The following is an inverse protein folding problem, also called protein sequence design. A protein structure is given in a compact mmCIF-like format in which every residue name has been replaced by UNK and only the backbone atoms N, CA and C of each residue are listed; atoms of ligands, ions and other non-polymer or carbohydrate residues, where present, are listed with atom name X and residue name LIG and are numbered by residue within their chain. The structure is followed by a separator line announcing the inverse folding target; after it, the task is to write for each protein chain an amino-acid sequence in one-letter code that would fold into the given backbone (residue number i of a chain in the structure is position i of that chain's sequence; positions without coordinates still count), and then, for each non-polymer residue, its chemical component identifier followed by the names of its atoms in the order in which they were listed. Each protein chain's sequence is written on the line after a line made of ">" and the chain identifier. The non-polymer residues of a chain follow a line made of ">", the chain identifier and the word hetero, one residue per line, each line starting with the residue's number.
data_IF_891782614424
#
_entry.id   IF_891782614424
#
_cell.length_a   1.000
_cell.length_b   1.000
_cell.length_c   1.000
_cell.angle_alpha   90.00
_cell.angle_beta   90.00
_cell.angle_gamma   90.00
#
_symmetry.space_group_name_H-M   'P 1'
#
loop_
_entity.id
_entity.type
_entity.pdbx_description
1 polymer ?
#
# COMPACT_ATOMS: atom_id res chain seq x y z
N UNK A 1 22.23 -18.09 22.59
CA UNK A 1 22.38 -19.63 22.13
C UNK A 1 23.71 -20.33 23.17
N UNK A 2 23.40 -21.54 22.71
CA UNK A 2 25.06 -22.14 23.63
C UNK A 2 25.43 -22.02 22.06
N UNK A 3 27.31 -21.94 22.33
CA UNK A 3 27.86 -21.61 21.58
C UNK A 3 29.82 -22.31 21.86
N UNK A 4 29.64 -23.62 21.52
CA UNK A 4 30.80 -24.74 22.14
C UNK A 4 30.97 -24.83 23.95
N UNK A 5 31.63 -24.16 24.59
CA UNK A 5 31.13 -24.11 26.21
C UNK A 5 31.04 -23.16 26.83
N UNK A 6 30.57 -22.10 25.77
CA UNK A 6 30.18 -20.32 26.04
C UNK A 6 29.05 -20.41 25.86
N UNK A 7 28.09 -19.22 26.48
CA UNK A 7 26.74 -18.31 25.75
C UNK A 7 27.07 -17.77 24.89
N UNK A 8 26.23 -17.25 23.58
CA UNK A 8 26.21 -15.95 22.83
C UNK A 8 25.20 -15.26 23.07
N UNK A 9 25.27 -14.26 23.74
CA UNK A 9 24.33 -13.45 23.86
C UNK A 9 24.56 -12.12 22.72
N UNK A 10 22.89 -12.22 22.35
CA UNK A 10 22.66 -11.19 20.89
C UNK A 10 21.94 -10.15 21.51
N UNK A 11 22.51 -9.06 21.24
CA UNK A 11 21.52 -8.06 21.82
C UNK A 11 21.23 -6.81 20.65
N UNK A 12 20.11 -6.36 20.66
CA UNK A 12 19.33 -5.35 19.49
C UNK A 12 18.84 -4.48 20.62
N UNK A 13 20.23 -3.50 20.27
CA UNK A 13 19.76 -1.98 21.78
C UNK A 13 18.74 -1.03 20.82
N UNK A 14 18.06 -0.34 21.81
CA UNK A 14 17.11 0.65 21.52
C UNK A 14 18.06 1.77 21.18
N UNK A 15 19.10 2.59 21.52
CA UNK A 15 20.07 3.42 21.77
C UNK A 15 21.22 3.23 20.66
N UNK A 16 20.65 2.40 19.28
CA UNK A 16 21.48 1.97 18.02
C UNK A 16 21.89 3.62 17.53
N UNK A 17 23.26 3.62 16.94
CA UNK A 17 23.86 4.38 16.36
C UNK A 17 23.89 4.54 14.74
N UNK A 18 23.36 5.47 14.05
CA UNK A 18 23.61 5.13 12.37
C UNK A 18 24.67 4.77 12.00
N UNK A 19 25.27 4.46 11.12
CA UNK A 19 26.43 3.93 10.27
C UNK A 19 26.38 4.67 8.89
N UNK A 20 27.57 4.64 8.62
CA UNK A 20 27.60 5.28 6.58
C UNK A 20 26.64 6.04 6.04
N UNK A 21 25.77 6.77 6.90
CA UNK A 21 24.96 7.79 6.50
C UNK A 21 24.82 8.58 4.89
N UNK A 22 26.25 8.50 4.88
CA UNK A 22 26.77 9.10 3.20
C UNK A 22 27.53 8.24 2.68
N UNK A 23 27.28 7.22 2.75
CA UNK A 23 28.08 5.91 2.23
C UNK A 23 29.32 5.17 3.35
N UNK A 24 29.05 3.97 2.79
CA UNK A 24 30.53 3.67 3.52
C UNK A 24 31.66 3.72 2.95
N UNK A 25 32.82 3.88 3.93
CA UNK A 25 34.47 4.24 3.25
C UNK A 25 34.56 3.10 2.38
N UNK A 26 35.30 3.75 1.28
CA UNK A 26 35.56 2.56 0.37
C UNK A 26 36.59 1.69 0.10
N UNK A 27 37.19 1.94 1.37
CA UNK A 27 38.09 1.05 2.09
C UNK A 27 37.76 -0.17 3.54
N UNK A 28 36.34 -0.07 3.40
CA UNK A 28 35.70 -0.80 4.89
C UNK A 28 35.70 -1.98 4.45
N UNK A 29 36.31 -3.41 5.05
CA UNK A 29 36.13 -4.64 4.91
C UNK A 29 35.89 -5.20 5.94
N UNK A 30 34.59 -5.83 6.11
CA UNK A 30 34.67 -6.16 7.50
C UNK A 30 34.74 -6.22 8.90
N UNK A 31 35.29 -4.89 9.27
CA UNK A 31 36.15 -4.57 10.30
C UNK A 31 34.93 -4.79 11.42
N UNK A 32 35.40 -5.06 12.92
CA UNK A 32 34.71 -4.86 13.73
C UNK A 32 35.00 -3.28 14.51
N UNK A 33 33.97 -2.68 15.28
CA UNK A 33 33.88 -1.38 15.90
C UNK A 33 34.04 -1.87 17.05
N UNK A 34 34.81 -0.70 17.73
CA UNK A 34 35.23 -1.11 19.15
C UNK A 34 33.47 -1.20 20.06
N UNK A 35 33.93 -1.70 21.19
CA UNK A 35 32.67 -2.04 22.07
C UNK A 35 32.61 -0.68 22.40
N UNK A 36 30.87 -0.71 22.64
CA UNK A 36 30.51 0.69 23.46
C UNK A 36 29.34 -0.18 24.66
N UNK A 37 29.94 -0.41 25.32
CA UNK A 37 29.21 -1.38 26.60
C UNK A 37 27.66 -0.75 27.10
N UNK A 38 28.29 1.00 27.37
CA UNK A 38 27.56 1.09 28.20
C UNK A 38 26.06 1.46 27.20
N UNK A 39 26.32 1.47 26.13
CA UNK A 39 24.90 1.60 24.95
C UNK A 39 23.85 0.31 25.46
N UNK A 40 24.53 -0.51 25.43
CA UNK A 40 23.83 -2.14 26.27
C UNK A 40 23.76 -2.38 27.47
N UNK A 41 23.88 -1.03 28.25
CA UNK A 41 23.91 -1.79 29.81
C UNK A 41 22.57 -2.70 30.15
N UNK A 42 21.40 -1.68 29.93
CA UNK A 42 19.99 -1.92 29.87
C UNK A 42 19.88 -3.65 29.58
N UNK A 43 19.91 -3.75 28.97
CA UNK A 43 20.28 -5.41 27.80
C UNK A 43 21.06 -6.09 28.30
N UNK A 44 22.07 -5.92 28.88
CA UNK A 44 22.90 -6.79 29.23
C UNK A 44 22.14 -7.24 30.93
N UNK A 45 21.55 -6.24 31.53
CA UNK A 45 21.41 -6.61 32.84
C UNK A 45 19.75 -7.57 32.66
N UNK A 46 19.12 -7.12 31.57
CA UNK A 46 18.07 -8.01 31.61
C UNK A 46 18.34 -9.49 31.12
N UNK A 47 19.41 -9.41 30.34
CA UNK A 47 20.49 -11.02 30.04
C UNK A 47 20.76 -11.49 31.19
N UNK A 48 21.45 -11.04 31.94
CA UNK A 48 21.60 -11.27 33.60
C UNK A 48 20.51 -12.16 34.20
N UNK A 49 19.37 -11.10 34.00
CA UNK A 49 18.29 -11.49 34.95
C UNK A 49 17.57 -12.98 34.73
N UNK A 50 17.80 -12.62 33.30
CA UNK A 50 17.04 -13.93 32.41
C UNK A 50 17.83 -15.16 32.76
N UNK A 51 19.08 -14.69 32.71
CA UNK A 51 19.74 -16.20 33.06
C UNK A 51 21.06 -15.86 34.12
N UNK A 52 20.52 -16.17 35.10
CA UNK A 52 21.91 -15.56 36.26
C UNK A 52 23.23 -16.24 36.29
N UNK A 53 23.25 -17.45 35.87
CA UNK A 53 24.71 -17.66 35.78
C UNK A 53 25.66 -17.12 34.90
N UNK A 54 25.01 -15.84 33.77
CA UNK A 54 26.02 -14.90 33.03
C UNK A 54 26.16 -14.06 34.07
N UNK A 55 25.84 -14.30 35.33
CA UNK A 55 26.74 -12.86 36.17
C UNK A 55 27.70 -13.51 36.65
N UNK A 56 27.98 -15.06 36.81
CA UNK A 56 29.23 -15.21 37.26
C UNK A 56 30.27 -15.53 36.48
N UNK A 57 30.18 -15.34 35.40
CA UNK A 57 31.17 -15.51 34.23
C UNK A 57 31.92 -14.60 33.15
N UNK A 58 32.86 -14.58 33.05
CA UNK A 58 33.51 -13.45 32.12
C UNK A 58 33.08 -13.40 30.67
N UNK A 59 33.43 -11.78 30.44
CA UNK A 59 32.77 -11.84 28.74
C UNK A 59 34.11 -12.27 28.06
N UNK A 60 33.88 -13.35 27.14
CA UNK A 60 35.47 -13.90 26.59
C UNK A 60 35.34 -12.53 25.23
N UNK A 61 34.27 -12.34 24.19
CA UNK A 61 34.69 -11.56 22.98
C UNK A 61 33.36 -10.70 22.67
N UNK A 62 33.61 -9.35 22.50
CA UNK A 62 32.76 -8.27 22.09
C UNK A 62 32.85 -8.86 20.33
N UNK A 63 31.65 -8.61 20.17
CA UNK A 63 31.36 -8.16 18.76
C UNK A 63 30.49 -7.16 18.38
N UNK A 64 31.04 -6.00 18.00
CA UNK A 64 30.52 -5.18 17.55
C UNK A 64 30.39 -4.67 15.98
N UNK A 65 29.36 -4.61 15.00
CA UNK A 65 29.87 -4.54 13.90
C UNK A 65 28.66 -3.68 13.06
N UNK A 66 28.86 -3.09 11.63
CA UNK A 66 27.77 -2.82 10.94
C UNK A 66 26.83 -3.65 10.67
N UNK A 67 25.77 -3.65 10.66
CA UNK A 67 24.47 -3.83 10.50
C UNK A 67 23.74 -3.82 9.30
N UNK A 68 23.28 -4.05 7.56
CA UNK A 68 22.39 -3.11 6.60
C UNK A 68 20.88 -4.06 6.97
N UNK A 69 19.98 -2.83 7.24
CA UNK A 69 18.37 -2.42 7.04
C UNK A 69 17.80 -2.19 6.03
N UNK A 70 16.37 -2.59 5.36
CA UNK A 70 15.89 -1.69 4.57
C UNK A 70 15.08 -1.25 5.56
N UNK A 71 14.38 -0.29 5.43
CA UNK A 71 12.91 0.59 5.79
C UNK A 71 12.32 -0.48 6.74
N UNK A 72 11.51 -1.46 6.02
CA UNK A 72 11.07 -2.75 6.00
C UNK A 72 11.57 -3.88 7.13
N UNK A 73 12.68 -4.42 6.70
CA UNK A 73 13.54 -4.59 7.20
C UNK A 73 13.59 -6.16 6.54
N UNK A 74 13.08 -6.25 5.31
CA UNK A 74 13.34 -6.96 3.94
C UNK A 74 14.33 -6.74 3.58
N UNK A 75 14.57 -7.71 2.80
CA UNK A 75 15.68 -7.59 1.65
C UNK A 75 15.74 -6.53 0.00
N UNK A 76 16.32 -6.11 -0.51
CA UNK A 76 15.73 -5.57 -1.83
C UNK A 76 16.52 -6.46 -3.07
N UNK A 77 15.85 -6.45 -3.90
CA UNK A 77 15.97 -7.75 -4.97
C UNK A 77 15.14 -7.36 -6.21
N UNK A 78 15.93 -7.69 -6.87
CA UNK A 78 14.91 -7.46 -8.36
C UNK A 78 15.60 -6.68 -9.22
N UNK A 79 15.27 -6.51 -10.69
CA UNK A 79 15.34 -5.39 -11.15
C UNK A 79 14.98 -4.18 -11.04
N UNK A 80 16.25 -3.13 -11.00
CA UNK A 80 15.66 -1.67 -10.29
C UNK A 80 14.76 -0.48 -11.78
N UNK A 81 13.81 -0.09 -11.28
CA UNK A 81 12.98 0.66 -11.94
C UNK A 81 14.06 1.66 -12.54
N UNK A 82 13.26 1.78 -13.73
CA UNK A 82 14.26 2.74 -15.10
C UNK A 82 15.32 2.39 -15.08
N UNK A 83 16.08 1.37 -15.03
CA UNK A 83 17.56 0.78 -15.03
C UNK A 83 17.26 -0.32 -15.90
N UNK A 84 17.16 -0.71 -16.91
CA UNK A 84 17.34 -2.22 -17.73
C UNK A 84 18.82 -2.75 -17.88
N UNK A 85 18.37 -4.20 -17.44
CA UNK A 85 19.53 -4.86 -17.02
C UNK A 85 20.15 -5.05 -15.90
N UNK A 86 19.64 -3.56 -15.01
CA UNK A 86 20.57 -3.47 -13.84
C UNK A 86 19.96 -4.09 -12.33
N UNK A 87 20.16 -5.46 -11.86
CA UNK A 87 19.42 -5.79 -10.14
C UNK A 87 20.33 -5.53 -9.42
N UNK A 88 19.67 -5.65 -8.34
CA UNK A 88 19.97 -5.82 -7.00
C UNK A 88 20.05 -6.83 -6.01
N UNK A 89 20.45 -7.06 -5.29
CA UNK A 89 20.42 -8.36 -3.98
C UNK A 89 21.14 -7.12 -2.84
N UNK A 90 20.43 -6.82 -1.98
CA UNK A 90 20.94 -6.15 -0.68
C UNK A 90 20.43 -6.05 0.19
N UNK A 91 20.51 -5.20 1.46
CA UNK A 91 19.37 -5.34 2.25
C UNK A 91 19.57 -6.48 3.14
N UNK A 92 20.20 -7.78 2.63
CA UNK A 92 19.66 -9.18 3.62
C UNK A 92 20.37 -9.21 4.47
N UNK A 93 19.52 -8.64 5.32
CA UNK A 93 20.05 -8.81 6.97
C UNK A 93 20.63 -9.93 7.27
N UNK A 94 19.59 -10.84 7.32
CA UNK A 94 19.44 -12.08 8.13
C UNK A 94 20.35 -12.80 6.50
N UNK A 95 21.91 -12.73 6.27
CA UNK A 95 22.43 -13.33 4.89
C UNK A 95 22.38 -15.04 4.84
N UNK A 96 22.71 -15.29 6.32
CA UNK A 96 23.23 -17.08 6.24
C UNK A 96 21.73 -17.89 6.33
N UNK A 97 20.66 -16.80 6.56
CA UNK A 97 19.16 -17.53 6.66
C UNK A 97 18.53 -17.40 5.46
N UNK A 98 18.46 -15.74 4.83
CA UNK A 98 17.63 -15.68 3.53
C UNK A 98 18.20 -15.71 2.31
N UNK A 99 19.95 -15.37 2.10
CA UNK A 99 20.80 -15.48 1.13
C UNK A 99 20.42 -16.53 0.39
N UNK A 100 20.63 -17.98 0.24
CA UNK A 100 20.26 -18.99 -0.17
C UNK A 100 19.35 -19.14 -1.02
N UNK A 101 17.82 -18.47 -0.75
CA UNK A 101 16.50 -18.27 -1.00
C UNK A 101 16.20 -16.67 -1.92
N UNK A 102 16.62 -15.47 -1.71
CA UNK A 102 17.42 -14.54 -2.15
C UNK A 102 18.19 -14.61 -3.78
N UNK A 103 19.49 -15.70 -3.47
CA UNK A 103 20.21 -15.59 -4.77
C UNK A 103 19.14 -16.89 -5.81
N UNK A 104 18.28 -17.73 -5.18
CA UNK A 104 17.70 -18.41 -6.06
C UNK A 104 16.49 -18.21 -6.74
N UNK A 105 15.73 -17.44 -6.23
CA UNK A 105 14.36 -16.30 -6.59
C UNK A 105 14.96 -15.55 -7.96
N UNK A 106 16.38 -14.67 -7.59
CA UNK A 106 16.73 -13.92 -8.37
C UNK A 106 17.62 -14.20 -9.86
N UNK A 107 17.76 -15.64 -9.22
CA UNK A 107 18.65 -16.35 -10.72
C UNK A 107 17.03 -16.96 -11.69
N UNK A 108 16.31 -17.16 -10.75
CA UNK A 108 15.04 -17.52 -11.43
C UNK A 108 14.22 -16.35 -12.23
N UNK A 109 14.36 -15.37 -11.77
CA UNK A 109 13.85 -13.97 -12.39
C UNK A 109 14.48 -13.41 -13.66
N UNK A 110 15.96 -13.90 -13.34
CA UNK A 110 16.84 -13.18 -14.47
C UNK A 110 16.55 -14.13 -15.77
N UNK A 111 16.37 -15.71 -15.38
CA UNK A 111 16.21 -16.87 -16.65
C UNK A 111 14.54 -16.77 -17.14
N UNK A 112 13.82 -16.70 -16.29
CA UNK A 112 12.84 -17.07 -16.49
C UNK A 112 11.58 -15.57 -16.93
N UNK A 113 12.40 -14.55 -16.22
CA UNK A 113 11.26 -13.35 -16.41
C UNK A 113 10.63 -13.18 -15.20
N UNK A 114 10.32 -14.17 -13.94
CA UNK A 114 9.65 -13.96 -13.00
C UNK A 114 10.36 -15.26 -12.06
N UNK A 115 10.29 -14.91 -10.68
CA UNK A 115 10.35 -15.97 -9.77
C UNK A 115 9.31 -16.85 -9.24
N UNK A 116 9.64 -18.19 -9.09
CA UNK A 116 8.80 -19.44 -8.34
C UNK A 116 7.69 -18.55 -7.39
N UNK A 117 8.47 -18.53 -6.59
CA UNK A 117 7.80 -17.31 -4.84
C UNK A 117 7.46 -15.87 -5.11
N UNK A 118 6.30 -16.03 -4.29
CA UNK A 118 6.12 -14.86 -4.20
C UNK A 118 6.86 -13.91 -3.47
N UNK A 119 7.89 -13.03 -3.98
CA UNK A 119 8.65 -12.48 -3.74
C UNK A 119 8.40 -10.94 -3.62
N UNK A 120 7.12 -10.30 -3.83
CA UNK A 120 6.41 -8.76 -3.79
C UNK A 120 7.46 -8.12 -2.29
N UNK A 121 7.38 -8.95 -1.01
CA UNK A 121 7.83 -8.46 -0.14
C UNK A 121 9.30 -7.63 -0.09
N UNK A 122 10.13 -8.03 -0.97
CA UNK A 122 11.04 -8.23 -1.41
C UNK A 122 11.59 -7.42 -2.28
N UNK A 123 10.69 -7.26 -3.82
CA UNK A 123 11.24 -6.54 -4.75
C UNK A 123 11.35 -4.76 -4.59
N UNK A 124 12.29 -4.90 -4.92
CA UNK A 124 12.68 -3.26 -5.21
C UNK A 124 11.87 -1.92 -5.26
N UNK A 125 11.02 -3.19 -6.26
CA UNK A 125 10.00 -1.81 -6.62
C UNK A 125 8.76 -1.71 -5.92
N UNK A 126 8.41 -2.35 -4.49
CA UNK A 126 7.45 -2.36 -3.66
C UNK A 126 7.54 -0.21 -2.90
N UNK A 127 9.13 -0.10 -3.22
CA UNK A 127 9.46 1.43 -2.68
C UNK A 127 9.11 1.88 -4.01
N UNK A 128 8.36 3.53 -3.61
CA UNK A 128 8.42 4.46 -4.42
C UNK A 128 9.66 5.68 -4.43
N UNK A 129 9.58 6.66 -4.83
CA UNK A 129 10.65 7.96 -4.59
C UNK A 129 10.85 8.53 -2.66
N UNK A 130 9.53 8.07 -2.56
CA UNK A 130 10.05 8.67 -1.27
C UNK A 130 10.99 7.97 0.19
N UNK A 131 11.36 6.92 -0.55
CA UNK A 131 11.91 5.82 -0.24
C UNK A 131 13.60 6.24 -0.37
N UNK A 132 13.47 7.38 -1.37
CA UNK A 132 14.94 7.97 -1.44
C UNK A 132 15.16 8.95 -0.23
N UNK A 133 14.69 9.18 0.27
CA UNK A 133 15.21 9.87 1.18
C UNK A 133 15.71 9.70 2.19
N UNK A 134 16.56 10.26 2.82
CA UNK A 134 17.15 10.28 3.92
C UNK A 134 17.15 9.64 5.02
N UNK A 135 16.34 11.42 5.75
CA UNK A 135 15.49 11.29 6.85
C UNK A 135 15.04 9.89 7.13
N UNK A 136 13.68 9.46 5.66
CA UNK A 136 13.03 8.67 6.44
C UNK A 136 13.92 7.39 6.19
N UNK A 137 14.64 6.89 5.58
CA UNK A 137 15.86 6.06 5.80
C UNK A 137 15.95 5.57 7.48
N UNK A 138 16.87 6.55 7.70
CA UNK A 138 16.66 6.53 8.66
C UNK A 138 16.08 6.27 10.10
N UNK A 139 15.23 7.03 9.99
CA UNK A 139 14.06 7.31 10.96
C UNK A 139 13.17 5.85 10.95
N UNK A 140 13.20 4.89 9.70
CA UNK A 140 12.57 3.70 9.63
C UNK A 140 13.45 2.48 9.68
N UNK A 141 14.48 2.74 9.23
CA UNK A 141 15.45 1.06 9.83
C UNK A 141 15.94 1.34 10.97
N UNK A 142 16.38 2.59 12.05
CA UNK A 142 16.12 2.96 13.16
C UNK A 142 14.78 2.17 13.97
N UNK A 143 13.81 2.39 13.75
CA UNK A 143 12.42 1.93 14.03
C UNK A 143 12.69 0.42 14.21
N UNK A 144 12.51 0.04 12.90
CA UNK A 144 12.57 -1.83 12.02
C UNK A 144 13.62 -2.19 13.29
N UNK A 145 14.89 -1.88 13.49
CA UNK A 145 15.99 -2.14 14.38
C UNK A 145 15.56 -2.28 15.83
N UNK A 146 15.44 -1.46 16.67
CA UNK A 146 14.76 -0.99 17.65
C UNK A 146 13.98 -2.09 17.94
N UNK A 147 13.31 -2.33 16.93
CA UNK A 147 12.15 -3.40 17.52
C UNK A 147 11.79 -4.38 16.91
N UNK A 148 13.09 -5.17 16.80
CA UNK A 148 13.21 -6.34 15.85
C UNK A 148 12.44 -7.61 16.57
N UNK A 149 13.21 -7.65 18.13
CA UNK A 149 12.21 -8.51 19.28
C UNK A 149 11.38 -7.69 20.02
N UNK A 150 10.78 -6.76 19.87
CA UNK A 150 9.29 -5.90 20.40
C UNK A 150 8.12 -6.72 19.70
N UNK A 151 7.13 -7.12 20.69
CA UNK A 151 5.67 -7.92 19.81
C UNK A 151 5.34 -6.75 19.65
N UNK A 152 5.17 -7.24 18.23
CA UNK A 152 3.92 -5.85 17.37
C UNK A 152 2.74 -6.88 17.37
N UNK A 153 1.77 -5.75 17.46
CA UNK A 153 0.04 -5.63 17.31
C UNK A 153 -0.03 -5.97 15.88
N UNK A 154 -1.31 -6.82 15.83
CA UNK A 154 -2.37 -6.41 14.28
C UNK A 154 -2.70 -4.95 14.21
N UNK A 155 -2.48 -4.72 13.27
CA UNK A 155 -2.77 -2.93 12.43
C UNK A 155 -2.13 -2.08 13.02
N UNK A 156 -1.17 -2.30 13.99
CA UNK A 156 -0.52 -1.12 14.64
C UNK A 156 0.30 -0.19 13.58
N UNK A 157 0.18 1.02 13.98
CA UNK A 157 0.96 2.11 13.24
C UNK A 157 1.79 2.57 14.03
N UNK A 158 2.86 2.66 13.43
CA UNK A 158 4.31 3.44 14.03
C UNK A 158 4.29 4.78 13.49
N UNK A 159 5.33 5.30 14.64
CA UNK A 159 5.63 6.89 14.14
C UNK A 159 6.23 6.92 12.61
N UNK A 160 7.30 5.97 12.67
CA UNK A 160 8.60 6.55 11.97
C UNK A 160 8.69 7.05 10.79
N UNK A 161 8.75 8.14 10.31
CA UNK A 161 9.04 8.57 8.65
C UNK A 161 7.47 9.22 8.35
N UNK A 162 6.78 9.45 9.72
CA UNK A 162 5.17 10.20 9.76
C UNK A 162 5.20 11.66 10.21
N UNK A 163 4.27 12.30 9.55
CA UNK A 163 3.57 12.49 8.13
C UNK A 163 4.51 12.42 7.16
N UNK A 164 4.31 11.66 6.36
CA UNK A 164 5.34 12.11 4.79
C UNK A 164 4.64 12.73 3.45
N UNK A 165 3.28 12.27 3.38
CA UNK A 165 2.58 12.62 2.19
C UNK A 165 0.79 12.95 3.02
N UNK A 166 0.33 13.76 2.77
CA UNK A 166 -1.02 13.86 3.13
C UNK A 166 -2.32 14.73 2.32
N UNK A 167 -3.25 14.28 2.21
CA UNK A 167 -4.53 14.39 1.31
C UNK A 167 -4.63 16.21 1.36
N UNK A 168 -5.38 16.75 0.73
CA UNK A 168 -5.41 17.74 1.36
C UNK A 168 -6.38 18.31 2.66
N UNK A 169 -7.53 17.33 2.50
CA UNK A 169 -8.72 17.06 3.26
C UNK A 169 -8.51 16.45 5.02
N UNK A 170 -6.78 16.06 4.85
CA UNK A 170 -5.75 15.42 6.23
C UNK A 170 -6.59 16.12 7.48
N UNK A 171 -6.21 17.80 7.63
CA UNK A 171 -6.71 18.28 8.87
C UNK A 171 -8.14 18.37 9.38
N UNK A 172 -9.08 18.68 8.35
CA UNK A 172 -10.35 18.68 8.33
C UNK A 172 -11.27 17.61 8.90
N UNK A 173 -10.16 16.15 7.96
CA UNK A 173 -10.74 14.99 8.67
C UNK A 173 -10.13 14.62 10.16
N UNK A 174 -8.89 15.19 10.69
CA UNK A 174 -8.08 15.09 12.09
C UNK A 174 -9.01 15.96 13.10
N UNK A 175 -9.44 17.26 12.11
CA UNK A 175 -10.63 17.94 13.16
C UNK A 175 -11.87 17.20 13.72
N UNK A 176 -12.15 16.58 12.36
CA UNK A 176 -14.02 15.30 12.78
C UNK A 176 -13.20 13.55 13.27
N UNK A 177 -11.88 13.62 13.91
CA UNK A 177 -11.68 12.59 14.88
C UNK A 177 -11.00 11.42 14.30
N UNK A 178 -10.56 11.46 12.79
CA UNK A 178 -10.30 10.92 11.78
C UNK A 178 -8.88 10.28 12.80
N UNK A 179 -8.47 8.47 12.77
CA UNK A 179 -7.28 8.01 13.01
C UNK A 179 -6.32 7.60 12.10
N UNK A 180 -5.39 7.94 12.00
CA UNK A 180 -4.95 8.14 10.68
C UNK A 180 -4.06 6.53 10.48
N UNK A 181 -3.96 6.06 9.51
CA UNK A 181 -2.44 4.83 9.23
C UNK A 181 -1.91 5.71 7.71
N UNK A 182 -0.88 4.35 7.62
CA UNK A 182 -0.11 4.74 6.67
C UNK A 182 -0.15 3.67 5.30
N UNK A 183 0.11 4.13 3.94
CA UNK A 183 0.27 3.43 2.78
C UNK A 183 1.31 4.04 2.40
N UNK A 184 2.42 3.40 2.76
CA UNK A 184 3.76 3.53 2.19
C UNK A 184 3.90 5.24 2.56
N UNK A 185 3.67 6.26 1.75
CA UNK A 185 4.77 7.15 2.06
C UNK A 185 3.10 8.45 2.41
N UNK A 186 2.04 7.95 2.31
CA UNK A 186 0.48 8.43 2.32
C UNK A 186 0.15 8.28 3.92
N UNK A 187 -0.63 9.40 4.76
CA UNK A 187 -1.48 9.24 5.52
C UNK A 187 -2.69 8.63 4.72
N UNK A 188 -3.21 7.59 5.63
CA UNK A 188 -4.98 6.98 5.12
C UNK A 188 -6.00 7.23 6.19
N UNK A 189 -7.20 7.35 6.18
CA UNK A 189 -8.21 7.33 6.97
C UNK A 189 -8.55 5.78 7.69
N UNK A 190 -8.15 5.73 8.71
CA UNK A 190 -8.25 4.33 9.28
C UNK A 190 -9.90 4.32 10.07
N UNK A 191 -10.37 5.02 10.93
CA UNK A 191 -11.61 5.29 11.38
C UNK A 191 -11.42 6.64 11.90
N UNK A 192 -13.00 7.22 12.22
CA UNK A 192 -13.67 8.43 13.21
C UNK A 192 -13.76 8.11 14.31
N UNK A 193 -13.16 8.46 15.41
CA UNK A 193 -13.61 8.26 16.60
C UNK A 193 -13.58 9.52 17.78
N UNK A 194 -14.14 9.60 18.79
CA UNK A 194 -14.42 10.58 19.26
C UNK A 194 -13.15 11.30 20.12
N UNK A 195 -13.35 12.55 20.16
CA UNK A 195 -11.99 13.44 20.91
C UNK A 195 -11.12 12.67 22.02
N UNK A 196 -10.94 12.32 22.40
CA UNK A 196 -9.58 11.83 23.20
C UNK A 196 -9.64 10.23 23.22
N UNK A 197 -10.38 9.61 21.58
CA UNK A 197 -9.95 8.29 22.06
C UNK A 197 -8.18 7.94 21.82
N UNK A 198 -8.08 6.55 22.76
CA UNK A 198 -7.13 6.34 22.43
C UNK A 198 -7.09 4.86 22.03
N UNK A 199 -6.78 4.07 21.15
CA UNK A 199 -6.43 2.73 20.83
C UNK A 199 -5.58 1.99 21.39
N UNK A 200 -6.39 0.72 22.46
CA UNK A 200 -5.29 0.08 22.98
C UNK A 200 -5.12 -1.27 22.45
N UNK A 201 -3.84 -1.58 22.05
CA UNK A 201 -3.51 -2.72 20.71
C UNK A 201 -3.72 -3.79 21.48
N UNK A 202 -4.34 -4.69 20.61
CA UNK A 202 -4.16 -5.81 21.07
C UNK A 202 -3.95 -7.38 20.58
N UNK A 203 -3.87 -8.42 20.78
CA UNK A 203 -3.54 -9.43 20.00
C UNK A 203 -5.16 -10.23 19.23
N UNK A 204 -5.96 -9.45 19.88
CA UNK A 204 -7.49 -9.97 19.82
C UNK A 204 -7.85 -9.16 18.55
N UNK A 205 -9.54 -8.10 19.15
CA UNK A 205 -9.66 -6.92 18.65
C UNK A 205 -8.90 -5.81 19.31
N UNK A 206 -9.16 -4.72 19.16
CA UNK A 206 -8.77 -3.63 19.69
C UNK A 206 -10.02 -3.00 20.16
N UNK A 207 -9.90 -1.76 21.10
CA UNK A 207 -11.10 -0.99 21.17
C UNK A 207 -11.56 -0.37 20.24
N UNK A 208 -10.76 -0.04 18.89
CA UNK A 208 -11.37 0.36 17.99
C UNK A 208 -12.56 -0.17 16.97
N UNK A 209 -12.52 -1.81 17.63
CA UNK A 209 -13.69 -2.51 16.63
C UNK A 209 -14.91 -2.01 17.14
N UNK A 210 -15.48 -1.36 17.98
CA UNK A 210 -16.61 -0.93 18.23
C UNK A 210 -17.24 0.14 17.49
N UNK A 211 -16.20 1.42 16.64
CA UNK A 211 -16.27 2.13 16.45
C UNK A 211 -15.75 1.81 14.36
N UNK A 212 -15.20 0.63 14.25
CA UNK A 212 -15.34 0.13 13.12
C UNK A 212 -16.52 -0.22 12.63
N UNK A 213 -17.25 -0.89 13.60
CA UNK A 213 -18.38 -1.87 13.71
C UNK A 213 -19.68 -0.90 13.21
N UNK A 214 -19.73 0.58 14.00
CA UNK A 214 -20.91 1.36 13.95
C UNK A 214 -20.86 2.07 12.51
N UNK A 215 -19.39 1.99 11.70
CA UNK A 215 -19.11 2.81 10.56
C UNK A 215 -19.05 1.75 9.48
N UNK A 216 -18.97 0.48 9.46
CA UNK A 216 -19.53 -0.86 8.41
C UNK A 216 -21.42 -0.59 8.66
N UNK A 217 -21.90 -0.23 9.81
CA UNK A 217 -23.51 -0.35 9.66
C UNK A 217 -23.94 1.27 9.05
N UNK A 218 -23.20 1.75 9.77
CA UNK A 218 -23.77 3.48 9.12
C UNK A 218 -23.80 3.33 7.12
N UNK A 219 -22.59 3.11 6.83
CA UNK A 219 -22.30 2.70 5.53
C UNK A 219 -23.63 1.62 4.83
N UNK A 220 -24.07 0.85 5.16
CA UNK A 220 -24.95 -0.66 4.93
C UNK A 220 -26.13 -0.03 5.27
N UNK A 221 -26.59 0.80 6.14
CA UNK A 221 -28.20 1.36 6.76
C UNK A 221 -28.17 2.55 5.85
N UNK A 222 -27.33 3.52 5.73
CA UNK A 222 -27.12 4.63 5.36
C UNK A 222 -26.59 5.28 4.16
N UNK A 223 -25.58 6.15 4.98
CA UNK A 223 -24.44 6.54 4.04
C UNK A 223 -23.21 6.99 4.65
N UNK A 224 -22.04 6.86 3.93
CA UNK A 224 -20.90 7.01 4.03
C UNK A 224 -19.94 7.39 3.17
N UNK A 225 -18.84 8.47 3.73
CA UNK A 225 -17.48 9.19 3.00
C UNK A 225 -16.28 8.62 3.17
N UNK A 226 -15.75 8.29 2.37
CA UNK A 226 -14.30 7.74 2.28
C UNK A 226 -13.33 8.62 1.70
N UNK A 227 -12.00 9.11 2.56
CA UNK A 227 -11.33 9.58 1.24
C UNK A 227 -10.16 8.61 0.50
N UNK A 228 -10.43 8.43 -0.97
CA UNK A 228 -10.20 7.52 -1.90
C UNK A 228 -8.81 8.04 -2.41
N UNK A 229 -7.82 8.90 -1.45
CA UNK A 229 -6.74 9.47 -2.44
C UNK A 229 -5.64 8.37 -1.95
N UNK A 230 -6.02 7.23 -0.96
CA UNK A 230 -5.02 5.82 -0.80
C UNK A 230 -5.13 5.13 -2.44
N UNK A 231 -5.90 5.17 -3.33
CA UNK A 231 -6.22 4.02 -4.58
C UNK A 231 -5.24 4.66 -5.40
N UNK A 232 -4.28 4.75 -6.41
CA UNK A 232 -3.16 4.69 -7.36
C UNK A 232 -4.55 4.65 -8.34
N UNK A 233 -3.97 6.10 -9.45
CA UNK A 233 -4.38 5.93 -10.58
C UNK A 233 -3.45 6.78 -11.80
N UNK A 234 -3.92 5.39 -13.00
CA UNK A 234 -2.86 5.98 -13.87
C UNK A 234 -3.64 6.61 -15.42
N UNK A 235 -2.89 7.82 -15.88
CA UNK A 235 -3.93 7.99 -16.90
C UNK A 235 -2.92 7.03 -18.00
N UNK A 236 -3.84 6.81 -19.32
CA UNK A 236 -3.03 6.23 -20.38
C UNK A 236 -3.99 6.91 -21.24
N UNK A 237 -2.88 7.40 -22.51
CA UNK A 237 -3.28 8.29 -23.50
C UNK A 237 -2.34 7.56 -24.76
N UNK A 238 -2.69 7.93 -26.09
CA UNK A 238 -2.66 7.94 -27.25
C UNK A 238 -3.10 6.91 -28.12
N UNK A 239 -2.68 6.80 -29.22
CA UNK A 239 -2.84 6.71 -30.07
C UNK A 239 -3.28 4.56 -30.07
N UNK A 240 -2.49 4.28 -29.28
CA UNK A 240 -2.33 2.81 -29.50
C UNK A 240 -2.95 2.30 -28.25
N UNK A 241 -3.16 3.33 -27.23
CA UNK A 241 -3.38 3.19 -26.00
C UNK A 241 -4.49 2.06 -25.92
N UNK A 242 -5.83 1.94 -26.59
CA UNK A 242 -6.67 0.71 -26.69
C UNK A 242 -5.88 -0.70 -26.70
N UNK A 243 -4.94 -0.66 -27.97
CA UNK A 243 -4.32 -1.51 -28.34
C UNK A 243 -3.60 -2.56 -27.13
N UNK A 244 -3.04 -1.36 -26.62
CA UNK A 244 -1.88 -2.02 -25.31
C UNK A 244 -2.24 -2.06 -24.40
N UNK A 245 -3.71 -1.74 -23.77
CA UNK A 245 -4.50 -1.84 -22.83
C UNK A 245 -5.44 -3.06 -23.06
N UNK A 246 -5.78 -3.70 -23.92
CA UNK A 246 -5.78 -4.91 -24.79
C UNK A 246 -5.30 -6.00 -24.43
N UNK A 247 -4.03 -5.75 -24.69
CA UNK A 247 -2.57 -6.67 -24.40
C UNK A 247 -2.09 -7.10 -22.66
N UNK A 248 -2.13 -5.83 -21.95
CA UNK A 248 -1.72 -5.66 -20.79
C UNK A 248 -2.69 -6.41 -19.31
N UNK A 249 -4.27 -6.07 -20.14
CA UNK A 249 -4.88 -6.42 -19.14
C UNK A 249 -6.01 -7.72 -19.82
N UNK A 250 -5.69 -9.23 -18.90
CA UNK A 250 -6.43 -10.36 -19.55
C UNK A 250 -8.15 -10.03 -19.37
N UNK A 251 -8.90 -9.48 -19.28
CA UNK A 251 -10.26 -8.53 -19.44
C UNK A 251 -10.37 -7.81 -20.93
N UNK A 252 -11.38 -8.33 -21.04
CA UNK A 252 -12.48 -7.64 -22.21
C UNK A 252 -12.01 -5.64 -21.51
N UNK A 253 -11.61 -5.45 -22.41
CA UNK A 253 -11.75 -3.60 -22.28
C UNK A 253 -13.51 -2.99 -22.23
N UNK A 254 -13.69 -1.88 -21.04
CA UNK A 254 -14.95 -1.68 -21.04
C UNK A 254 -15.21 -0.69 -22.26
N UNK A 255 -16.21 -0.20 -22.81
CA UNK A 255 -16.79 0.71 -24.05
C UNK A 255 -17.14 1.93 -23.20
N UNK A 256 -16.59 3.07 -24.02
CA UNK A 256 -17.04 4.64 -23.38
C UNK A 256 -17.98 4.22 -22.22
N UNK A 257 -17.68 5.53 -21.42
CA UNK A 257 -18.53 5.90 -20.50
C UNK A 257 -18.88 4.61 -19.64
N UNK A 258 -17.49 3.25 -19.14
CA UNK A 258 -17.52 2.01 -18.46
C UNK A 258 -16.62 2.13 -18.40
N UNK A 259 -16.64 1.43 -16.67
CA UNK A 259 -15.59 1.12 -16.17
C UNK A 259 -15.37 -0.60 -16.02
N UNK A 260 -14.56 -1.42 -15.80
CA UNK A 260 -14.18 -2.98 -15.67
C UNK A 260 -12.88 -3.57 -14.51
N UNK A 261 -13.27 -4.40 -14.26
CA UNK A 261 -12.32 -5.26 -13.00
C UNK A 261 -11.09 -5.67 -14.49
N UNK A 262 -10.62 -5.51 -14.06
CA UNK A 262 -8.92 -5.68 -15.16
C UNK A 262 -8.05 -6.74 -14.15
N UNK A 263 -8.42 -7.70 -14.43
CA UNK A 263 -7.04 -8.84 -14.29
C UNK A 263 -5.89 -8.50 -14.73
N UNK A 264 -4.68 -8.45 -14.02
CA UNK A 264 -3.32 -8.59 -15.12
C UNK A 264 -2.53 -9.67 -14.74
N UNK A 265 -1.96 -10.30 -15.67
CA UNK A 265 -1.26 -11.41 -14.86
C UNK A 265 0.25 -11.62 -15.82
N UNK A 266 0.76 -12.34 -15.04
CA UNK A 266 2.38 -12.61 -15.51
C UNK A 266 2.18 -13.59 -16.84
N UNK A 267 3.55 -13.85 -17.59
CA UNK A 267 3.35 -14.54 -18.52
C UNK A 267 3.22 -16.00 -17.88
N UNK A 268 3.46 -16.60 -16.99
CA UNK A 268 3.27 -17.97 -16.38
C UNK A 268 1.90 -18.01 -15.67
N UNK A 269 0.72 -17.26 -15.90
CA UNK A 269 -0.53 -17.16 -15.82
C UNK A 269 -0.83 -16.61 -14.08
N UNK A 270 -0.15 -16.33 -13.52
CA UNK A 270 -0.15 -15.34 -12.18
C UNK A 270 -0.51 -14.12 -11.93
N UNK A 271 -0.79 -14.07 -10.80
CA UNK A 271 -1.83 -12.48 -11.08
C UNK A 271 -1.03 -11.23 -10.92
N UNK A 272 -0.57 -10.44 -11.26
CA UNK A 272 -0.23 -9.38 -11.36
C UNK A 272 -1.29 -8.03 -10.92
N UNK A 273 -2.02 -8.17 -10.64
CA UNK A 273 -2.91 -6.96 -10.33
C UNK A 273 -4.21 -7.36 -10.52
N UNK A 274 -5.47 -6.80 -9.80
CA UNK A 274 -6.53 -6.73 -9.12
C UNK A 274 -7.19 -5.08 -10.08
N UNK A 275 -6.74 -4.41 -10.85
CA UNK A 275 -6.99 -2.92 -10.86
C UNK A 275 -8.42 -3.36 -11.99
N UNK A 276 -8.92 -1.58 -11.44
CA UNK A 276 -10.09 -1.23 -12.40
C UNK A 276 -9.61 -0.36 -13.64
N UNK A 277 -10.56 -0.82 -14.50
CA UNK A 277 -9.77 0.35 -15.58
C UNK A 277 -11.17 0.89 -16.09
N UNK A 278 -11.40 2.68 -16.54
CA UNK A 278 -12.07 3.64 -16.85
C UNK A 278 -12.31 4.10 -18.07
N UNK A 279 -13.00 4.21 -19.04
CA UNK A 279 -12.98 4.63 -20.58
C UNK A 279 -13.95 5.52 -20.07
N UNK A 280 -12.99 6.91 -20.13
CA UNK A 280 -14.21 8.07 -19.79
C UNK A 280 -15.17 8.69 -21.15
N UNK A 281 -14.28 7.70 -22.80
CA UNK A 281 -15.46 8.38 -23.62
C UNK A 281 -14.61 9.68 -24.18
N UNK A 282 -13.52 10.36 -23.60
CA UNK A 282 -12.66 11.46 -24.30
C UNK A 282 -11.44 11.33 -24.60
N UNK A 283 -11.32 9.93 -24.66
CA UNK A 283 -10.19 9.41 -25.50
C UNK A 283 -9.00 9.22 -24.42
N UNK A 284 -9.43 9.40 -23.01
CA UNK A 284 -8.68 8.87 -22.04
C UNK A 284 -8.90 7.67 -21.08
N UNK A 285 -8.04 7.20 -20.85
CA UNK A 285 -7.99 5.87 -19.90
C UNK A 285 -7.19 6.04 -18.45
N UNK A 286 -8.30 5.58 -17.53
CA UNK A 286 -7.69 5.56 -16.08
C UNK A 286 -7.73 4.17 -15.43
N UNK A 287 -6.37 3.41 -15.18
CA UNK A 287 -6.34 2.30 -14.43
C UNK A 287 -5.93 3.33 -13.11
N UNK A 288 -7.11 2.33 -12.50
CA UNK A 288 -7.60 2.39 -10.74
C UNK A 288 -7.10 0.99 -10.12
N UNK A 289 -5.90 1.16 -8.63
CA UNK A 289 -5.41 0.25 -7.90
C UNK A 289 -5.47 0.57 -6.28
N UNK A 290 -4.99 -0.02 -5.81
CA UNK A 290 -4.19 -0.21 -4.46
C UNK A 290 -2.60 1.31 -4.89
N UNK A 291 -2.47 1.72 -3.72
CA UNK A 291 -1.72 2.72 -3.73
C UNK A 291 -0.35 2.34 -3.02
N UNK A 292 -0.33 1.30 -2.65
CA UNK A 292 0.71 0.46 -2.31
C UNK A 292 1.43 -0.47 -3.31
N UNK A 293 0.62 -0.65 -3.94
CA UNK A 293 1.10 -1.19 -5.45
C UNK A 293 1.45 -0.44 -6.57
N UNK A 294 1.51 1.04 -5.95
CA UNK A 294 1.51 1.94 -7.23
C UNK A 294 3.24 1.78 -8.12
N UNK A 295 4.05 2.19 -7.09
CA UNK A 295 5.84 2.26 -7.39
C UNK A 295 5.50 0.64 -8.91
N UNK A 296 5.18 -0.47 -7.97
CA UNK A 296 5.31 -1.52 -8.36
C UNK A 296 4.24 -1.66 -9.97
N UNK A 297 3.22 -1.48 -9.91
CA UNK A 297 2.48 -1.54 -11.42
C UNK A 297 3.23 -0.65 -12.67
N UNK A 298 3.36 0.78 -12.23
CA UNK A 298 4.09 1.62 -12.54
C UNK A 298 5.43 0.76 -13.49
N UNK A 299 6.38 0.37 -12.84
CA UNK A 299 7.48 -0.39 -13.35
C UNK A 299 6.59 -1.37 -14.27
N UNK A 300 5.78 -2.42 -14.04
CA UNK A 300 5.20 -2.87 -15.15
C UNK A 300 4.57 -2.70 -16.01
N UNK A 301 3.77 -1.39 -15.95
CA UNK A 301 3.60 -1.15 -17.30
C UNK A 301 4.44 -0.28 -18.24
N UNK A 302 5.74 0.31 -17.50
CA UNK A 302 6.56 0.97 -18.55
C UNK A 302 7.54 -0.46 -18.78
N UNK A 303 7.68 -1.60 -18.38
CA UNK A 303 8.37 -2.51 -18.90
C UNK A 303 7.57 -3.18 -20.11
N UNK A 304 6.01 -2.99 -20.03
CA UNK A 304 5.32 -3.47 -21.18
C UNK A 304 4.84 -2.39 -22.30
N UNK A 305 5.52 -1.06 -21.73
CA UNK A 305 5.23 0.03 -22.69
C UNK A 305 5.58 0.43 -24.44
N UNK A 306 4.34 0.44 -24.74
CA UNK A 306 4.61 0.42 -26.62
C UNK A 306 4.45 1.78 -27.26
N UNK A 307 4.97 1.84 -28.58
CA UNK A 307 5.34 3.19 -29.36
C UNK A 307 3.57 3.95 -29.68
N UNK A 308 3.66 5.39 -29.63
CA UNK A 308 2.57 5.84 -29.43
C UNK A 308 1.55 5.44 -28.46
N UNK A 309 2.04 5.02 -26.89
CA UNK A 309 1.25 4.85 -25.86
C UNK A 309 1.86 5.87 -24.79
N UNK A 310 1.55 7.22 -24.13
CA UNK A 310 1.55 7.47 -23.41
C UNK A 310 0.86 6.69 -21.43
N UNK A 311 2.12 6.62 -20.65
CA UNK A 311 1.29 6.57 -19.22
C UNK A 311 1.92 7.69 -18.09
N UNK A 312 0.90 8.26 -17.58
CA UNK A 312 1.20 8.98 -16.58
C UNK A 312 0.19 8.71 -15.06
N UNK A 313 1.05 8.58 -14.13
CA UNK A 313 0.86 8.69 -12.72
C UNK A 313 0.42 9.97 -12.26
N UNK A 314 -1.47 10.02 -11.90
CA UNK A 314 -2.04 10.78 -10.98
C UNK A 314 -1.83 10.85 -10.07
N UNK A 315 -1.09 10.68 -8.76
CA UNK A 315 -1.26 10.56 -7.60
C UNK A 315 -0.74 11.69 -6.81
N UNK A 316 -0.12 13.04 -7.99
CA UNK A 316 0.23 14.36 -7.11
C UNK A 316 -1.18 15.06 -7.77
N UNK A 317 -1.94 14.60 -8.93
CA UNK A 317 -2.72 15.68 -9.75
C UNK A 317 -4.35 15.40 -9.07
N UNK A 318 -4.44 14.31 -8.63
CA UNK A 318 -6.01 13.96 -8.18
C UNK A 318 -6.36 13.19 -7.32
N UNK A 319 -7.31 13.23 -6.36
CA UNK A 319 -7.82 12.44 -5.31
C UNK A 319 -9.72 12.24 -5.55
N UNK A 320 -9.88 11.76 -3.82
CA UNK A 320 -11.37 11.53 -4.18
C UNK A 320 -11.58 11.26 -3.07
N UNK A 321 -13.44 11.11 -3.18
CA UNK A 321 -13.59 10.12 -2.53
C UNK A 321 -14.93 9.21 -3.15
N UNK A 322 -15.33 8.62 -2.02
CA UNK A 322 -15.92 7.35 -2.43
C UNK A 322 -17.32 7.54 -1.28
N UNK A 323 -18.37 8.20 -2.28
CA UNK A 323 -19.68 7.75 -1.59
C UNK A 323 -20.52 7.04 -1.59
N UNK A 324 -20.84 5.78 -0.23
CA UNK A 324 -21.18 4.61 -0.19
C UNK A 324 -22.07 4.42 0.71
N UNK A 325 -23.19 3.17 0.43
CA UNK A 325 -24.43 3.06 1.11
C UNK A 325 -25.67 3.90 0.31
N UNK A 326 -27.07 3.25 0.85
CA UNK A 326 -28.52 2.71 -0.39
C UNK A 326 -28.45 4.47 -0.42
N UNK A 327 -28.50 5.39 0.67
CA UNK A 327 -28.69 7.01 0.52
C UNK A 327 -27.46 7.69 -0.57
N UNK A 328 -26.80 7.04 -0.82
CA UNK A 328 -25.56 7.88 -2.14
C UNK A 328 -26.21 8.59 -3.21
N UNK A 329 -27.46 7.53 -3.90
CA UNK A 329 -28.07 8.30 -5.33
C UNK A 329 -28.65 9.25 -4.73
N UNK A 330 -29.03 9.94 -4.11
CA UNK A 330 -30.52 10.51 -3.29
C UNK A 330 -29.11 12.09 -3.08
N UNK A 331 -28.31 11.72 -2.31
CA UNK A 331 -27.12 12.74 -2.10
C UNK A 331 -26.74 13.37 -3.50
N UNK A 332 -26.50 12.53 -4.50
CA UNK A 332 -25.61 12.69 -5.21
C UNK A 332 -26.44 13.41 -6.46
N UNK A 333 -27.24 13.09 -6.23
CA UNK A 333 -28.69 14.02 -7.31
C UNK A 333 -29.22 15.22 -7.08
N UNK A 334 -28.61 15.96 -5.85
CA UNK A 334 -29.09 17.17 -5.23
C UNK A 334 -27.98 17.98 -5.70
N UNK A 335 -26.62 17.05 -6.16
CA UNK A 335 -25.36 17.90 -6.40
C UNK A 335 -25.05 17.68 -7.84
N UNK A 336 -25.46 17.33 -8.53
CA UNK A 336 -25.50 16.86 -9.98
C UNK A 336 -26.24 17.90 -10.80
N UNK A 337 -26.27 19.10 -11.80
CA UNK A 337 -27.51 19.00 -12.48
C UNK A 337 -27.26 17.97 -13.50
N UNK A 338 -27.71 16.28 -13.69
CA UNK A 338 -28.22 15.90 -14.60
C UNK A 338 -27.59 14.62 -14.60
N UNK A 339 -28.48 13.43 -14.58
CA UNK A 339 -27.64 12.14 -14.54
C UNK A 339 -26.35 11.38 -14.17
N UNK A 340 -25.97 12.22 -12.84
CA UNK A 340 -24.64 10.91 -12.19
C UNK A 340 -25.44 9.91 -11.77
N UNK A 341 -26.60 10.25 -11.03
CA UNK A 341 -27.71 9.01 -10.33
C UNK A 341 -28.07 7.84 -11.56
N UNK A 342 -28.03 8.24 -12.83
CA UNK A 342 -28.62 7.70 -13.73
C UNK A 342 -27.65 6.87 -14.03
N UNK A 343 -26.31 7.04 -13.82
CA UNK A 343 -25.33 6.19 -13.99
C UNK A 343 -25.69 4.46 -13.72
N UNK A 344 -25.25 3.53 -14.70
CA UNK A 344 -25.76 2.15 -14.77
C UNK A 344 -24.52 1.50 -13.83
N UNK A 345 -24.73 0.82 -13.11
CA UNK A 345 -23.59 0.01 -12.72
C UNK A 345 -22.28 0.04 -13.33
N UNK A 346 -21.19 -0.07 -13.16
CA UNK A 346 -19.89 -0.04 -13.80
C UNK A 346 -20.08 1.49 -15.18
N UNK A 347 -21.11 2.20 -14.68
CA UNK A 347 -21.22 3.24 -15.41
C UNK A 347 -19.99 4.51 -14.96
N UNK A 348 -19.73 5.18 -16.07
CA UNK A 348 -18.55 6.38 -15.34
C UNK A 348 -18.45 7.61 -16.54
N UNK A 349 -18.00 8.97 -16.02
CA UNK A 349 -18.50 9.85 -16.64
C UNK A 349 -17.78 11.38 -16.20
N UNK A 350 -18.14 12.49 -16.98
CA UNK A 350 -17.29 13.82 -16.33
C UNK A 350 -18.67 14.55 -16.20
N UNK A 351 -19.00 14.80 -14.77
CA UNK A 351 -19.54 15.69 -13.57
C UNK A 351 -19.16 16.64 -13.35
N UNK A 352 -20.16 17.62 -13.13
CA UNK A 352 -19.76 18.98 -12.11
C UNK A 352 -21.06 18.81 -10.88
N UNK A 353 -19.87 18.30 -9.78
CA UNK A 353 -20.23 18.28 -8.60
C UNK A 353 -20.64 19.23 -7.70
N UNK A 354 -21.24 20.02 -7.59
CA UNK A 354 -21.77 21.38 -7.59
C UNK A 354 -20.81 22.37 -8.03
N UNK A 355 -20.16 23.09 -7.61
CA UNK A 355 -18.86 23.66 -8.01
C UNK A 355 -17.77 23.29 -8.61
N UNK A 356 -17.37 21.84 -8.50
CA UNK A 356 -16.64 21.13 -8.61
C UNK A 356 -16.34 19.95 -9.88
N UNK A 357 -15.40 20.26 -10.69
CA UNK A 357 -15.71 19.81 -12.04
C UNK A 357 -14.87 18.15 -11.72
N UNK A 358 -15.44 16.94 -11.64
CA UNK A 358 -15.32 15.42 -11.39
C UNK A 358 -15.45 14.33 -11.90
N UNK A 359 -14.26 13.44 -12.49
CA UNK A 359 -14.59 12.25 -13.05
C UNK A 359 -15.61 11.23 -11.95
N UNK A 360 -16.58 11.09 -12.26
CA UNK A 360 -17.34 9.85 -11.18
C UNK A 360 -17.62 8.53 -12.25
N UNK A 361 -17.31 7.34 -11.46
CA UNK A 361 -17.50 6.19 -11.44
C UNK A 361 -18.53 5.26 -10.58
N UNK A 362 -19.72 5.00 -11.04
CA UNK A 362 -20.55 4.15 -10.36
C UNK A 362 -20.51 2.82 -9.72
N UNK A 363 -19.23 2.69 -8.93
CA UNK A 363 -18.66 1.62 -7.96
C UNK A 363 -18.03 2.00 -7.00
N UNK A 364 -18.36 0.76 -6.29
CA UNK A 364 -17.99 0.85 -4.43
C UNK A 364 -17.36 -0.77 -3.80
N UNK A 365 -16.36 -0.21 -3.67
CA UNK A 365 -15.32 -1.63 -2.79
C UNK A 365 -16.11 -1.96 -1.70
N UNK A 366 -16.56 -1.08 -1.06
CA UNK A 366 -17.48 -1.61 0.10
C UNK A 366 -18.50 -2.66 -0.19
N UNK A 367 -19.23 -2.59 -1.50
CA UNK A 367 -19.98 -3.64 -1.91
C UNK A 367 -21.37 -3.07 -2.23
N UNK A 368 -21.40 -1.83 -1.22
CA UNK A 368 -22.90 -1.36 -1.37
C UNK A 368 -23.45 -0.22 -2.50
N UNK A 369 -24.36 0.15 -2.88
CA UNK A 369 -24.49 1.63 -3.87
C UNK A 369 -23.63 2.30 -3.65
N UNK A 370 -22.83 3.03 -4.64
CA UNK A 370 -22.03 3.84 -4.34
C UNK A 370 -21.31 4.86 -5.67
N UNK A 371 -20.40 5.69 -5.58
CA UNK A 371 -19.63 6.30 -6.77
C UNK A 371 -18.45 7.34 -6.05
N UNK A 372 -17.51 6.52 -7.07
CA UNK A 372 -16.16 7.30 -6.90
C UNK A 372 -15.75 8.44 -7.38
N UNK A 373 -16.01 9.44 -6.85
CA UNK A 373 -16.16 10.46 -7.39
C UNK A 373 -14.31 11.43 -7.28
N UNK A 374 -13.63 11.43 -8.40
CA UNK A 374 -12.58 12.04 -8.59
C UNK A 374 -12.52 13.56 -9.09
N UNK A 375 -11.76 14.42 -8.45
CA UNK A 375 -11.56 15.82 -8.83
C UNK A 375 -9.77 16.10 -8.84
N UNK A 376 -9.52 17.08 -9.11
CA UNK A 376 -8.23 17.84 -8.55
C UNK A 376 -7.82 17.79 -7.50
N UNK A 377 -6.85 18.29 -7.16
CA UNK A 377 -6.13 17.62 -5.80
C UNK A 377 -5.94 19.29 -4.83
N UNK A 378 -6.27 20.37 -5.69
CA UNK A 378 -6.98 21.31 -5.45
C UNK A 378 -8.50 21.47 -4.96
N UNK A 379 -9.27 20.98 -5.77
CA UNK A 379 -10.55 20.81 -5.52
C UNK A 379 -11.14 19.56 -4.16
N UNK A 380 -10.28 19.13 -3.66
CA UNK A 380 -10.90 17.76 -3.06
C UNK A 380 -11.38 18.74 -1.47
N UNK A 381 -10.49 19.62 -1.16
CA UNK A 381 -11.18 20.23 0.35
C UNK A 381 -12.98 20.73 0.14
N UNK A 382 -13.38 21.52 -1.18
CA UNK A 382 -14.32 21.95 -1.39
C UNK A 382 -15.37 20.89 -1.48
N UNK A 383 -14.85 20.00 -2.74
CA UNK A 383 -15.70 18.32 -2.82
C UNK A 383 -16.29 17.50 -1.18
N UNK A 384 -15.46 17.46 -0.77
CA UNK A 384 -15.15 17.00 0.81
C UNK A 384 -16.67 18.35 1.62
N UNK A 385 -16.18 19.49 1.57
CA UNK A 385 -17.81 20.06 2.51
C UNK A 385 -18.61 20.37 1.96
N UNK A 386 -19.08 19.85 0.26
CA UNK A 386 -19.91 20.12 -0.22
C UNK A 386 -20.93 18.65 0.05
N UNK A 387 -20.09 17.75 -0.22
CA UNK A 387 -20.59 16.25 0.20
C UNK A 387 -21.30 16.10 1.68
N UNK A 388 -20.42 16.62 2.51
CA UNK A 388 -20.62 16.29 4.05
C UNK A 388 -21.63 17.74 4.35
N UNK A 389 -22.17 18.87 3.72
CA UNK A 389 -22.82 19.81 4.17
C UNK A 389 -23.96 19.38 3.34
N UNK A 390 -24.43 19.08 2.20
CA UNK A 390 -25.58 18.12 1.94
C UNK A 390 -25.85 16.84 1.97
N UNK A 391 -25.16 16.33 2.00
CA UNK A 391 -25.49 14.78 3.11
C UNK A 391 -25.75 15.11 4.55
N UNK A 392 -25.95 15.86 4.98
CA UNK A 392 -25.95 15.89 6.64
C UNK A 392 -27.23 15.86 6.35
N UNK A 393 -28.45 15.93 6.03
CA UNK A 393 -29.60 16.12 6.13
C UNK A 393 -30.15 14.46 5.79
N UNK A 394 -29.05 13.62 5.12
CA UNK A 394 -29.16 12.27 4.87
C UNK A 394 -28.63 11.61 6.42
N UNK A 395 -27.59 11.82 6.69
CA UNK A 395 -26.71 11.69 7.81
C UNK A 395 -25.52 11.13 7.53
N UNK A 396 -25.20 11.66 6.57
CA UNK A 396 -23.88 11.22 6.32
C UNK A 396 -22.89 11.48 7.17
N UNK A 397 -21.93 10.26 7.47
CA UNK A 397 -20.72 10.01 8.54
C UNK A 397 -19.36 9.90 7.39
N UNK A 398 -18.12 10.55 8.02
CA UNK A 398 -17.08 9.71 7.49
C UNK A 398 -16.68 8.45 7.93
N UNK A 399 -15.62 7.43 7.45
CA UNK A 399 -15.56 6.13 7.59
C UNK A 399 -13.98 6.03 7.12
N UNK A 400 -13.51 5.07 7.48
CA UNK A 400 -12.24 4.66 7.41
C UNK A 400 -11.77 3.54 6.68
N UNK A 401 -11.05 3.07 6.37
CA UNK A 401 -10.25 1.96 5.71
C UNK A 401 -10.60 0.75 6.35
N UNK A 402 -10.73 0.59 7.47
CA UNK A 402 -10.68 -0.60 8.48
C UNK A 402 -12.34 -0.94 7.99
N UNK A 403 -13.05 0.15 8.29
CA UNK A 403 -14.46 -0.23 7.23
C UNK A 403 -14.90 -0.86 6.61
N UNK A 404 -14.36 -0.09 5.17
CA UNK A 404 -14.23 -0.55 3.68
C UNK A 404 -13.67 -2.15 3.51
N UNK A 405 -11.97 -2.27 4.64
CA UNK A 405 -11.52 -3.61 4.43
C UNK A 405 -12.50 -4.93 4.78
N UNK A 406 -13.39 -4.25 6.11
CA UNK A 406 -14.36 -5.72 6.69
C UNK A 406 -15.22 -5.44 5.82
N UNK A 407 -16.08 -4.42 4.98
CA UNK A 407 -17.42 -4.71 4.31
C UNK A 407 -17.15 -5.19 3.39
N UNK A 408 -15.87 -5.43 2.55
CA UNK A 408 -15.61 -6.15 1.15
C UNK A 408 -15.30 -7.28 1.00
N UNK A 409 -14.98 -8.10 2.53
CA UNK A 409 -14.82 -9.02 2.90
C UNK A 409 -16.41 -9.72 2.79
N UNK A 410 -16.94 -9.34 3.76
CA UNK A 410 -18.55 -9.74 3.20
C UNK A 410 -19.20 -10.20 2.09
N UNK A 411 -18.63 -9.40 1.13
CA UNK A 411 -19.03 -9.47 -0.43
C UNK A 411 -18.32 -10.56 -1.44
N UNK A 412 -17.24 -11.02 -0.11
CA UNK A 412 -16.06 -11.86 -0.93
C UNK A 412 -15.20 -10.92 -1.90
N UNK A 413 -15.33 -9.74 -1.71
CA UNK A 413 -13.70 -8.65 -2.95
C UNK A 413 -12.99 -8.89 -2.05
N UNK A 414 -12.02 -10.00 -2.68
CA UNK A 414 -10.34 -9.69 -2.64
C UNK A 414 -9.98 -8.83 -3.26
N UNK A 415 -8.96 -8.67 -2.66
CA UNK A 415 -7.66 -7.59 -3.10
C UNK A 415 -6.10 -8.29 -3.19
N UNK A 416 -5.34 -7.81 -4.04
CA UNK A 416 -4.22 -8.33 -4.04
C UNK A 416 -3.14 -8.46 -3.13
N UNK A 417 -3.05 -7.68 -2.57
CA UNK A 417 -2.24 -7.32 -1.48
C UNK A 417 -2.82 -8.21 -0.45
N UNK A 418 -3.44 -8.89 -0.66
CA UNK A 418 -4.13 -9.99 0.75
C UNK A 418 -4.63 -11.58 0.17
N UNK A 419 -5.36 -11.57 -0.93
CA UNK A 419 -6.13 -12.98 -1.22
C UNK A 419 -5.39 -13.23 -2.53
N UNK A 420 -5.01 -12.28 -3.08
CA UNK A 420 -5.10 -12.06 -4.66
C UNK A 420 -3.56 -11.87 -5.06
N UNK A 421 -2.59 -12.33 -4.53
CA UNK A 421 -1.16 -12.12 -4.43
C UNK A 421 -0.63 -13.13 -5.55
N UNK A 422 0.52 -12.35 -6.26
CA UNK A 422 1.18 -13.00 -7.52
C UNK A 422 1.18 -14.59 -7.06
N UNK A 423 1.46 -14.70 -6.04
CA UNK A 423 1.56 -16.88 -5.79
C UNK A 423 0.02 -17.38 -6.56
N UNK A 424 -0.93 -16.63 -6.82
CA UNK A 424 -2.27 -17.39 -7.28
C UNK A 424 -2.48 -17.01 -8.82
N UNK A 425 -3.23 -18.14 -9.32
CA UNK A 425 -3.94 -17.69 -10.96
C UNK A 425 -5.18 -17.74 -10.69
N UNK A 426 -5.72 -17.06 -11.82
CA UNK A 426 -7.31 -16.05 -11.31
C UNK A 426 -8.04 -17.72 -10.95
N UNK A 427 -7.80 -18.66 -11.65
CA UNK A 427 -8.52 -20.17 -11.02
C UNK A 427 -8.55 -20.25 -9.93
N UNK A 428 -7.76 -20.15 -9.06
CA UNK A 428 -7.63 -20.42 -7.67
C UNK A 428 -8.30 -19.38 -6.76
N UNK A 429 -8.87 -18.08 -7.47
CA UNK A 429 -9.21 -16.72 -6.86
C UNK A 429 -11.01 -17.08 -7.16
N UNK A 430 -11.06 -17.41 -8.19
CA UNK A 430 -12.41 -17.21 -8.82
C UNK A 430 -12.38 -15.69 -9.56
N UNK A 431 -10.76 -15.35 -10.04
CA UNK A 431 -11.27 -14.40 -11.23
C UNK A 431 -11.56 -15.11 -12.51
N UNK A 432 -11.33 -16.06 -12.58
CA UNK A 432 -11.42 -16.63 -14.28
C UNK A 432 -13.10 -16.00 -14.92
N UNK A 433 -13.57 -15.36 -14.25
CA UNK A 433 -14.49 -14.67 -14.75
C UNK A 433 -14.28 -13.60 -15.20
N UNK A 434 -13.36 -12.66 -15.14
CA UNK A 434 -13.17 -11.52 -15.91
C UNK A 434 -12.14 -11.93 -16.81
N UNK A 435 -11.38 -13.19 -16.75
CA UNK A 435 -10.43 -13.12 -18.15
C UNK A 435 -11.75 -13.48 -19.72
N UNK A 436 -11.00 -12.98 -20.64
CA UNK A 436 -11.83 -12.83 -22.18
C UNK A 436 -10.86 -13.67 -22.47
N UNK A 437 -10.84 -15.04 -22.55
CA UNK A 437 -10.75 -16.07 -23.22
C UNK A 437 -10.53 -16.28 -24.66
N UNK A 438 -11.28 -15.68 -25.39
CA UNK A 438 -11.71 -15.19 -26.89
C UNK A 438 -10.48 -14.32 -27.34
N UNK A 439 -9.79 -13.54 -26.23
CA UNK A 439 -9.20 -12.16 -26.88
C UNK A 439 -7.66 -12.84 -27.64
N UNK A 440 -7.39 -13.74 -28.02
CA UNK A 440 -6.14 -13.83 -28.17
C UNK A 440 -5.20 -13.87 -27.39
N UNK A 441 -3.64 -13.13 -27.86
CA UNK A 441 -2.71 -13.05 -27.06
C UNK A 441 -2.64 -11.88 -25.75
N UNK A 442 -2.58 -12.17 -24.61
CA UNK A 442 -2.29 -10.76 -23.87
C UNK A 442 -1.26 -11.32 -22.78
N UNK A 443 -0.48 -10.31 -22.24
CA UNK A 443 0.88 -10.77 -21.42
C UNK A 443 0.12 -11.33 -20.35
#
# INVERSE_FOLDING_TARGET
>A
RQDQKGVLLGIYEVNHEHWAMDGAPWDYGMELFQEQVDRIENEITLGFERYPCLQEVGVKTWVNGAFTFSPDGNPLMGPVPGKPGYWCACAVMAGFLQGGGVGKSLAEWMIEGEPEADVYGMDVARYGKFAENKEYIRQTTGQFYSRRFVMTYPNEQLPAGRPLKMSPAHDAMSAAGCKWGVNWDLEVPLYFANKGFEETPSLRRSNAFEIVQRECLMVRDGIGLLDISGFSRFEVTGQNAEQWLNKVFASKLPKPGKSALAPMLSPTGRLKGDLSIFNWGDGTWWIMGSYYLRAWHMRWFLDQIAEGVGIRDLGEDYCGFSLAGPKSREVISQLSEGSVEELPFMGCGNFDIGLVRTKVGRLSVAGELGYEINCKMGDHIALRQILIEKGAEFGIHEYGFNALLSMRLEKSFGIWSAEFTQGYTPGMTGMDRWIDWDKGDFI
#
